data_IF_061830115136
#
_entry.id   IF_061830115136
#
_cell.length_a   1.000
_cell.length_b   1.000
_cell.length_c   1.000
_cell.angle_alpha   90.00
_cell.angle_beta   90.00
_cell.angle_gamma   90.00
#
_symmetry.space_group_name_H-M   'P 1'
#
loop_
_entity.id
_entity.type
_entity.pdbx_description
1 polymer ?
#
# COMPACT_ATOMS: atom_id res chain seq x y z
N UNK A 1 12.64 -11.70 -16.50
CA UNK A 1 12.67 -10.59 -15.72
C UNK A 1 11.31 -10.13 -15.11
N UNK A 2 10.53 -9.88 -14.22
CA UNK A 2 9.51 -8.98 -14.25
C UNK A 2 8.90 -7.76 -14.11
N UNK A 3 8.30 -7.38 -15.43
CA UNK A 3 8.36 -6.10 -15.80
C UNK A 3 6.85 -5.51 -15.08
N UNK A 4 6.31 -6.21 -14.83
CA UNK A 4 5.08 -5.50 -13.85
C UNK A 4 4.59 -6.26 -12.53
N UNK A 5 4.21 -5.73 -11.84
CA UNK A 5 3.74 -6.23 -10.35
C UNK A 5 2.63 -5.99 -10.34
N UNK A 6 1.33 -6.64 -9.75
CA UNK A 6 -0.14 -5.92 -8.92
C UNK A 6 0.23 -6.82 -7.74
N UNK A 7 -0.32 -6.32 -6.61
CA UNK A 7 -0.42 -6.44 -5.20
C UNK A 7 -1.84 -6.00 -4.81
N UNK A 8 -2.60 -6.50 -4.15
CA UNK A 8 -3.74 -6.31 -3.84
C UNK A 8 -3.62 -6.03 -1.95
N UNK A 9 -4.08 -5.26 -1.04
CA UNK A 9 -3.53 -5.77 0.05
C UNK A 9 -5.64 -5.35 0.63
N UNK A 10 -5.62 -6.13 1.45
CA UNK A 10 -7.86 -5.56 2.48
C UNK A 10 -6.91 -4.62 3.23
N UNK A 11 -7.94 -3.77 3.54
CA UNK A 11 -7.89 -3.23 4.68
C UNK A 11 -8.49 -4.25 5.93
N UNK A 12 -7.77 -3.67 7.14
CA UNK A 12 -7.63 -4.28 8.59
C UNK A 12 -8.06 -3.77 9.17
N UNK A 13 -9.02 -4.23 10.37
CA UNK A 13 -9.47 -3.70 11.63
C UNK A 13 -8.52 -4.63 12.39
N UNK A 14 -8.15 -3.53 13.80
CA UNK A 14 -7.05 -4.24 15.10
C UNK A 14 -8.09 -4.28 16.17
N UNK A 15 -7.28 -4.88 16.97
CA UNK A 15 -7.85 -4.26 19.00
C UNK A 15 -9.27 -4.71 19.41
N UNK A 16 -9.98 -5.71 18.58
CA UNK A 16 -11.08 -6.11 19.18
C UNK A 16 -11.30 -6.49 20.42
N UNK A 17 -12.15 -5.95 21.31
CA UNK A 17 -11.99 -6.80 22.95
C UNK A 17 -10.84 -6.73 23.20
N UNK A 18 -10.84 -7.93 23.83
CA UNK A 18 -9.52 -8.13 25.25
C UNK A 18 -8.07 -8.57 24.26
N UNK A 19 -8.54 -9.13 23.00
CA UNK A 19 -7.20 -8.83 21.86
C UNK A 19 -6.20 -7.51 21.24
N UNK A 20 -6.03 -6.91 22.03
CA UNK A 20 -5.12 -5.89 22.41
C UNK A 20 -3.72 -6.00 22.20
N UNK A 21 -3.27 -5.33 20.58
CA UNK A 21 -1.90 -5.60 19.89
C UNK A 21 -1.89 -6.86 19.26
N UNK A 22 -2.92 -7.97 19.48
CA UNK A 22 -2.30 -9.32 18.87
C UNK A 22 -3.73 -9.95 17.92
N UNK A 23 -4.90 -9.21 17.87
CA UNK A 23 -5.99 -9.51 16.84
C UNK A 23 -6.12 -8.60 16.09
N UNK A 24 -5.98 -8.83 14.48
CA UNK A 24 -6.59 -8.09 13.58
C UNK A 24 -7.67 -9.19 12.69
N UNK A 25 -8.49 -8.09 11.95
CA UNK A 25 -9.28 -9.01 11.25
C UNK A 25 -9.10 -8.18 9.75
N UNK A 26 -9.06 -8.76 8.67
CA UNK A 26 -8.89 -8.68 7.38
C UNK A 26 -10.71 -7.98 6.73
N UNK A 27 -10.81 -7.00 5.88
CA UNK A 27 -12.33 -6.52 5.71
C UNK A 27 -12.09 -7.04 4.26
N UNK A 28 -13.22 -7.02 3.70
CA UNK A 28 -14.00 -6.92 2.04
C UNK A 28 -13.36 -5.57 1.66
N UNK A 29 -12.57 -4.58 1.50
CA UNK A 29 -12.26 -3.45 1.26
C UNK A 29 -10.41 -3.69 0.77
N UNK A 30 -10.04 -3.22 -0.64
CA UNK A 30 -8.94 -3.66 -0.56
C UNK A 30 -8.37 -2.19 -1.58
N UNK A 31 -6.95 -2.28 -1.30
CA UNK A 31 -6.21 -1.36 -2.32
C UNK A 31 -5.23 -1.92 -3.37
N UNK A 32 -5.01 -1.29 -4.69
CA UNK A 32 -4.25 -1.95 -5.62
C UNK A 32 -3.35 -1.34 -5.69
N UNK A 33 -2.04 -1.52 -5.65
CA UNK A 33 -0.75 -1.33 -6.11
C UNK A 33 0.09 -1.63 -7.54
N UNK A 34 0.04 -0.85 -8.36
CA UNK A 34 0.96 -1.73 -10.03
C UNK A 34 2.15 -0.48 -9.65
N UNK A 35 3.23 -1.91 -9.98
CA UNK A 35 4.60 -1.31 -10.37
C UNK A 35 5.05 -1.86 -11.30
N UNK A 36 5.89 -0.65 -11.94
CA UNK A 36 6.03 -0.96 -13.53
C UNK A 36 7.97 -0.59 -13.16
N UNK A 37 8.96 -1.21 -13.97
CA UNK A 37 9.82 -0.78 -14.26
C UNK A 37 10.13 0.39 -15.54
N UNK A 38 10.62 1.85 -14.86
CA UNK A 38 10.14 2.64 -15.79
C UNK A 38 10.75 4.13 -14.84
N UNK A 39 10.88 5.18 -15.73
CA UNK A 39 11.01 6.50 -14.67
C UNK A 39 9.97 6.86 -13.74
N UNK A 40 10.75 7.61 -12.39
CA UNK A 40 9.88 7.62 -11.22
C UNK A 40 8.80 8.68 -11.56
N UNK A 41 7.57 7.60 -11.51
CA UNK A 41 6.52 8.33 -11.12
C UNK A 41 5.60 7.66 -10.18
N UNK A 42 4.30 8.60 -9.41
CA UNK A 42 3.51 8.04 -8.84
C UNK A 42 2.32 8.43 -9.01
N UNK A 43 1.27 7.75 -9.32
CA UNK A 43 -0.24 8.35 -9.28
C UNK A 43 -0.68 7.46 -8.30
N UNK A 44 -1.86 8.21 -7.33
CA UNK A 44 -3.05 7.99 -6.75
C UNK A 44 -4.32 8.12 -6.87
N UNK A 45 -5.16 6.81 -7.63
CA UNK A 45 -6.41 6.77 -8.15
C UNK A 45 -7.48 6.64 -6.91
N UNK A 46 -8.43 7.60 -6.60
CA UNK A 46 -9.61 6.79 -5.91
C UNK A 46 -9.66 7.89 -4.35
N UNK A 47 -9.54 6.91 -3.10
CA UNK A 47 -9.35 7.27 -1.52
C UNK A 47 -8.33 7.93 -1.76
N UNK A 48 -8.02 9.91 -0.68
CA UNK A 48 -6.56 10.32 -0.98
C UNK A 48 -6.22 11.04 -2.03
N UNK A 49 -6.46 10.76 -3.91
CA UNK A 49 -6.05 11.00 -4.51
C UNK A 49 -4.96 12.59 -4.79
N UNK A 50 -6.08 13.66 -3.84
CA UNK A 50 -5.61 14.64 -4.09
C UNK A 50 -4.90 15.62 -2.36
N UNK A 51 -4.61 14.11 -1.67
CA UNK A 51 -4.54 14.36 -0.63
C UNK A 51 -3.11 14.14 0.07
N UNK A 52 -2.85 12.45 -0.86
CA UNK A 52 -1.69 11.40 -0.53
C UNK A 52 -0.49 12.06 -1.54
N UNK A 53 0.62 12.08 -1.09
CA UNK A 53 1.92 12.72 -1.61
C UNK A 53 2.22 11.64 -2.84
N UNK A 54 2.49 11.94 -3.88
CA UNK A 54 2.96 11.71 -5.32
C UNK A 54 4.15 11.76 -5.85
N UNK A 55 5.29 11.98 -4.98
CA UNK A 55 6.71 12.04 -4.95
C UNK A 55 7.54 10.94 -3.80
N UNK A 56 8.39 11.16 -3.85
CA UNK A 56 9.30 10.21 -2.52
C UNK A 56 8.82 10.07 -0.90
N UNK A 57 8.09 10.84 -0.87
CA UNK A 57 7.52 10.80 0.42
C UNK A 57 6.32 10.00 0.54
N UNK A 58 6.06 9.35 -0.59
CA UNK A 58 4.85 8.05 -0.16
C UNK A 58 5.08 7.11 0.28
N UNK A 59 4.20 6.46 1.35
CA UNK A 59 4.34 5.24 2.29
C UNK A 59 4.55 3.77 1.40
N UNK A 60 3.97 3.77 0.12
CA UNK A 60 4.24 2.79 -0.68
C UNK A 60 4.90 2.85 -1.21
N UNK A 61 6.26 3.87 -1.83
CA UNK A 61 7.06 4.09 -2.65
C UNK A 61 8.47 3.47 -1.47
N UNK A 62 8.44 4.44 0.01
CA UNK A 62 9.05 4.31 1.22
C UNK A 62 9.36 2.59 1.23
N UNK A 63 8.08 2.48 1.61
CA UNK A 63 7.99 0.78 1.74
C UNK A 63 8.42 -0.17 0.72
N UNK A 64 8.65 -0.34 -0.52
CA UNK A 64 8.73 -0.64 -1.44
C UNK A 64 10.48 -0.77 -1.70
N UNK A 65 11.13 0.75 -1.25
CA UNK A 65 12.71 0.81 -1.40
C UNK A 65 13.05 -0.11 -0.47
N UNK A 66 12.24 0.47 1.02
CA UNK A 66 12.95 -0.55 1.98
C UNK A 66 13.07 -1.82 2.05
N UNK A 67 12.37 -2.17 1.37
CA UNK A 67 12.04 -4.11 1.80
C UNK A 67 12.84 -4.43 0.46
N UNK A 68 13.51 -3.82 -0.71
CA UNK A 68 14.41 -3.95 -1.48
C UNK A 68 16.03 -4.21 -1.37
N UNK A 69 16.27 -4.03 0.07
CA UNK A 69 17.57 -4.65 0.36
C UNK A 69 17.64 -5.76 0.45
#
# INVERSE_FOLDING_TARGET
>A
MIENIVVKVPATSANMGPGFDCLGIALNVWNEVKATKGPFSIKVIGKGQDELPTDDNNFVYKSFCKSSK
#
